data_IF_562624457239
#
_entry.id   IF_562624457239
#
_cell.length_a   1.000
_cell.length_b   1.000
_cell.length_c   1.000
_cell.angle_alpha   90.00
_cell.angle_beta   90.00
_cell.angle_gamma   90.00
#
_symmetry.space_group_name_H-M   'P 1'
#
loop_
_entity.id
_entity.type
_entity.pdbx_description
1 polymer ?
#
# COMPACT_ATOMS: atom_id res chain seq x y z
N UNK A 1 5.12 -9.24 26.21
CA UNK A 1 5.91 -8.48 25.40
C UNK A 1 6.18 -9.12 24.19
N UNK A 2 5.36 -9.62 23.43
CA UNK A 2 5.51 -10.46 22.53
C UNK A 2 4.47 -10.49 21.01
N UNK A 3 5.02 -10.57 20.00
CA UNK A 3 6.17 -10.59 18.90
C UNK A 3 6.25 -8.57 18.19
N UNK A 4 7.40 -8.36 17.88
CA UNK A 4 7.57 -7.56 17.10
C UNK A 4 7.25 -8.30 15.67
N UNK A 5 6.33 -8.16 14.77
CA UNK A 5 6.26 -8.42 14.04
C UNK A 5 7.52 -8.32 12.25
N UNK A 6 7.05 -9.21 11.32
CA UNK A 6 8.59 -9.10 10.65
C UNK A 6 9.35 -7.99 10.55
N UNK A 7 8.86 -6.71 10.36
CA UNK A 7 9.34 -5.33 9.94
C UNK A 7 8.89 -4.55 11.47
N UNK A 8 10.30 -3.67 11.32
CA UNK A 8 10.65 -2.81 12.54
C UNK A 8 10.17 -1.37 11.80
N UNK A 9 9.55 -1.22 11.02
CA UNK A 9 8.41 -0.26 10.35
C UNK A 9 7.44 -0.44 9.54
N UNK A 10 6.39 0.01 9.45
CA UNK A 10 5.18 -0.69 8.46
C UNK A 10 4.45 1.08 8.21
N UNK A 11 3.69 0.93 6.70
CA UNK A 11 3.20 2.19 6.21
C UNK A 11 2.31 1.74 5.82
N UNK A 12 1.10 2.05 6.16
CA UNK A 12 -0.17 1.73 4.90
C UNK A 12 -0.51 3.39 4.66
N UNK A 13 -0.70 3.51 3.45
CA UNK A 13 -1.24 4.59 2.59
C UNK A 13 -2.56 4.66 1.87
N UNK A 14 -3.53 5.54 1.46
CA UNK A 14 -4.63 5.37 0.76
C UNK A 14 -5.06 6.40 -0.14
N UNK A 15 -4.41 6.86 -0.93
CA UNK A 15 -4.14 8.37 -2.32
C UNK A 15 -5.09 7.79 -3.43
N UNK A 16 -6.08 8.91 -3.02
CA UNK A 16 -7.12 8.64 -4.55
C UNK A 16 -6.27 9.18 -6.02
N UNK A 17 -6.47 8.38 -6.59
CA UNK A 17 -5.88 8.83 -8.30
C UNK A 17 -6.79 8.39 -9.07
N UNK A 18 -6.74 9.26 -9.99
CA UNK A 18 -7.51 9.47 -11.22
C UNK A 18 -6.91 8.27 -11.94
N UNK A 19 -7.68 6.84 -12.76
CA UNK A 19 -7.17 6.16 -13.92
C UNK A 19 -8.67 6.30 -14.82
N UNK A 20 -8.07 5.40 -15.76
CA UNK A 20 -8.61 4.93 -16.79
C UNK A 20 -9.11 3.66 -16.83
N UNK A 21 -10.64 3.39 -16.98
CA UNK A 21 -11.22 1.79 -16.65
C UNK A 21 -12.54 2.21 -17.73
N UNK A 22 -12.04 1.00 -18.75
CA UNK A 22 -13.11 0.85 -19.88
C UNK A 22 -13.56 2.24 -20.70
N UNK A 23 -12.38 2.98 -21.19
CA UNK A 23 -12.54 4.03 -21.79
C UNK A 23 -12.72 5.63 -20.93
N UNK A 24 -13.23 4.95 -19.87
CA UNK A 24 -13.62 6.12 -18.49
C UNK A 24 -13.08 6.56 -17.66
N UNK A 25 -12.91 8.01 -17.33
CA UNK A 25 -11.45 8.17 -16.36
C UNK A 25 -12.24 8.23 -15.00
N UNK A 26 -11.79 7.30 -13.63
CA UNK A 26 -12.49 7.40 -13.13
C UNK A 26 -11.59 7.32 -11.58
N UNK A 27 -12.15 7.81 -10.34
CA UNK A 27 -11.73 7.53 -8.96
C UNK A 27 -10.91 6.83 -8.38
N UNK A 28 -9.98 5.56 -8.21
CA UNK A 28 -9.38 4.72 -7.77
C UNK A 28 -8.53 4.97 -6.42
N UNK A 29 -8.85 3.98 -5.32
CA UNK A 29 -8.27 4.52 -4.23
C UNK A 29 -7.32 3.44 -3.96
N UNK A 30 -5.68 3.59 -4.14
CA UNK A 30 -4.78 2.87 -4.08
C UNK A 30 -4.21 2.36 -2.36
N UNK A 31 -4.44 1.10 -1.99
CA UNK A 31 -4.31 0.65 -0.81
C UNK A 31 -2.59 0.50 -0.97
N UNK A 32 -2.17 0.82 -0.85
CA UNK A 32 -0.16 0.25 -0.83
C UNK A 32 0.14 0.63 0.63
N UNK A 33 1.01 -0.89 1.06
CA UNK A 33 1.47 -1.26 1.84
C UNK A 33 2.96 -1.19 1.76
N UNK A 34 3.95 -0.66 2.48
CA UNK A 34 4.87 -0.87 2.77
C UNK A 34 5.90 -0.76 4.59
N UNK A 35 6.96 -1.74 4.20
CA UNK A 35 7.51 -2.51 4.99
C UNK A 35 8.90 -2.06 5.06
N UNK A 36 9.57 -1.86 5.94
CA UNK A 36 10.67 -1.94 6.60
C UNK A 36 11.22 -3.31 7.39
N UNK A 37 12.11 -4.07 7.43
CA UNK A 37 12.38 -5.26 7.98
C UNK A 37 13.99 -4.71 9.22
N UNK A 38 14.34 -5.74 9.89
CA UNK A 38 15.49 -5.22 10.84
C UNK A 38 16.65 -4.74 10.36
N UNK A 39 16.81 -5.34 8.62
CA UNK A 39 18.02 -5.24 8.00
C UNK A 39 17.94 -3.77 7.31
N UNK A 40 17.10 -3.19 7.32
CA UNK A 40 16.65 -1.63 7.15
C UNK A 40 16.46 -2.04 5.54
N UNK A 41 15.96 -2.65 5.01
CA UNK A 41 15.49 -2.90 3.63
C UNK A 41 13.96 -2.76 3.68
N UNK A 42 13.70 -1.76 2.60
CA UNK A 42 12.10 -1.19 2.33
C UNK A 42 11.28 -2.09 1.01
N UNK A 43 10.42 -2.60 1.53
CA UNK A 43 9.67 -3.35 0.38
C UNK A 43 8.10 -2.99 0.30
N UNK A 44 7.59 -2.72 -0.58
CA UNK A 44 5.98 -3.13 -0.95
C UNK A 44 5.31 -4.76 -0.45
N UNK A 45 4.64 -4.22 0.25
CA UNK A 45 4.14 -5.92 0.90
C UNK A 45 2.76 -6.33 0.24
N UNK A 46 2.16 -5.13 -0.16
CA UNK A 46 0.78 -5.41 -0.98
C UNK A 46 -0.05 -3.99 -1.55
N UNK A 47 -0.78 -4.27 -2.62
CA UNK A 47 -1.29 -2.80 -3.17
C UNK A 47 -2.31 -3.88 -3.51
N UNK A 48 -3.53 -3.35 -3.44
CA UNK A 48 -4.60 -2.92 -3.89
C UNK A 48 -5.97 -1.79 -4.32
N UNK A 49 -6.92 -1.64 -5.36
CA UNK A 49 -6.99 -1.24 -6.07
C UNK A 49 -8.41 -0.90 -5.70
N UNK A 50 -9.60 -0.18 -5.21
CA UNK A 50 -10.81 0.32 -4.84
C UNK A 50 -11.59 0.89 -5.68
N UNK A 51 -12.29 0.80 -6.92
CA UNK A 51 -12.99 1.83 -7.50
C UNK A 51 -14.53 2.00 -6.68
N UNK A 52 -14.78 3.53 -6.66
CA UNK A 52 -15.88 3.78 -6.38
C UNK A 52 -17.10 4.00 -7.65
#
# INVERSE_FOLDING_TARGET
MTEAGPFTFLSADAPTMKVCEGGRMVNTVVMLTVGVNADGHRGVLSLALTTR
#
